data_IF_813893768523
#
_entry.id   IF_813893768523
#
_cell.length_a   1.000
_cell.length_b   1.000
_cell.length_c   1.000
_cell.angle_alpha   90.00
_cell.angle_beta   90.00
_cell.angle_gamma   90.00
#
_symmetry.space_group_name_H-M   'P 1'
#
loop_
_entity.id
_entity.type
_entity.pdbx_description
1 polymer ?
#
# COMPACT_ATOMS: atom_id res chain seq x y z
N UNK A 1 13.43 -43.09 -1.66
CA UNK A 1 14.32 -42.81 -2.49
C UNK A 1 14.58 -41.22 -2.00
N UNK A 2 15.49 -40.64 -0.61
CA UNK A 2 16.03 -39.58 -0.51
C UNK A 2 16.22 -38.74 -1.62
N UNK A 3 15.37 -37.83 -2.05
CA UNK A 3 15.60 -36.21 -2.85
C UNK A 3 16.69 -35.46 -1.78
N UNK A 4 17.77 -35.01 -2.02
CA UNK A 4 19.13 -34.44 -1.70
C UNK A 4 18.04 -33.44 -1.32
N UNK A 5 18.85 -32.55 -0.14
CA UNK A 5 17.87 -31.33 0.00
C UNK A 5 18.37 -29.97 -1.16
N UNK A 6 19.04 -30.04 -1.81
CA UNK A 6 19.65 -29.21 -2.61
C UNK A 6 18.76 -28.75 -3.93
N UNK A 7 17.91 -30.16 -4.09
CA UNK A 7 17.20 -30.20 -4.99
C UNK A 7 15.70 -29.46 -4.67
N UNK A 8 15.81 -30.27 -3.58
CA UNK A 8 14.24 -29.31 -3.27
C UNK A 8 14.48 -27.45 -3.28
N UNK A 9 15.79 -27.41 -2.61
CA UNK A 9 15.63 -25.77 -2.81
C UNK A 9 16.00 -25.69 -3.90
N UNK A 10 16.07 -25.96 -4.88
CA UNK A 10 16.15 -25.71 -6.47
C UNK A 10 15.02 -25.40 -7.00
N UNK A 11 13.72 -26.59 -6.43
CA UNK A 11 12.78 -26.96 -6.86
C UNK A 11 11.68 -25.59 -6.31
N UNK A 12 11.82 -24.94 -5.04
CA UNK A 12 11.42 -24.40 -4.33
C UNK A 12 11.67 -22.89 -5.00
N UNK A 13 13.19 -22.74 -5.26
CA UNK A 13 13.67 -21.49 -5.89
C UNK A 13 13.13 -21.91 -7.16
N UNK A 14 12.39 -22.37 -7.99
CA UNK A 14 11.95 -22.62 -9.51
C UNK A 14 10.46 -22.46 -9.52
N UNK A 15 9.80 -23.03 -8.11
CA UNK A 15 8.58 -22.83 -8.16
C UNK A 15 7.98 -21.51 -7.45
N UNK A 16 9.07 -20.71 -6.64
CA UNK A 16 9.15 -18.97 -6.25
C UNK A 16 9.76 -18.15 -7.67
N UNK A 17 10.05 -18.60 -8.45
CA UNK A 17 10.55 -18.03 -9.89
C UNK A 17 9.15 -18.01 -11.05
N UNK A 18 8.50 -19.14 -10.83
CA UNK A 18 7.52 -19.43 -11.94
C UNK A 18 6.14 -18.39 -11.21
N UNK A 19 6.36 -17.21 -11.00
CA UNK A 19 5.08 -16.23 -11.31
C UNK A 19 5.24 -15.96 -12.65
N UNK A 20 3.79 -16.80 -13.43
CA UNK A 20 3.82 -16.61 -14.92
C UNK A 20 4.03 -15.03 -15.51
N UNK A 21 4.92 -15.54 -16.38
CA UNK A 21 5.73 -14.34 -17.25
C UNK A 21 4.49 -13.19 -17.20
N UNK A 22 3.94 -12.54 -17.31
CA UNK A 22 3.17 -11.11 -17.58
C UNK A 22 2.19 -10.87 -16.34
N UNK A 23 2.31 -11.59 -15.14
CA UNK A 23 1.01 -11.17 -14.50
C UNK A 23 2.05 -10.25 -12.78
N UNK A 24 2.16 -9.04 -12.70
CA UNK A 24 2.90 -8.27 -11.72
C UNK A 24 1.51 -8.21 -10.48
N UNK A 25 2.59 -8.81 -9.34
CA UNK A 25 1.43 -8.92 -8.08
C UNK A 25 1.22 -7.40 -7.73
N UNK A 26 0.14 -7.21 -7.28
CA UNK A 26 -0.18 -5.90 -6.83
C UNK A 26 -0.37 -5.96 -5.06
N UNK A 27 0.23 -4.81 -4.74
CA UNK A 27 0.77 -4.52 -3.04
C UNK A 27 -0.30 -3.18 -2.89
N UNK A 28 -1.07 -3.83 -1.70
CA UNK A 28 -2.17 -2.42 -1.56
C UNK A 28 -1.04 -1.83 0.04
N UNK A 29 -0.94 -0.85 -0.05
CA UNK A 29 -0.20 -0.43 1.51
C UNK A 29 -0.64 0.81 1.75
N UNK A 30 -1.40 0.38 3.27
CA UNK A 30 -1.86 1.64 3.96
C UNK A 30 -1.43 1.15 5.53
N UNK A 31 -0.59 2.46 5.62
CA UNK A 31 -0.04 2.24 7.02
C UNK A 31 -1.15 3.55 7.90
N UNK A 32 -0.95 2.81 9.34
CA UNK A 32 -0.93 3.93 10.28
C UNK A 32 -0.75 5.56 10.15
N UNK A 33 -1.70 5.94 9.43
CA UNK A 33 -2.09 7.31 9.64
C UNK A 33 -0.99 8.26 10.56
N UNK A 34 0.43 7.92 11.36
CA UNK A 34 1.75 8.54 11.78
C UNK A 34 2.46 8.86 11.16
N UNK A 35 3.27 9.58 11.34
CA UNK A 35 4.39 10.04 10.53
C UNK A 35 5.20 9.02 10.42
N UNK A 36 5.54 8.42 11.61
CA UNK A 36 6.69 7.47 11.85
C UNK A 36 6.27 6.13 11.11
N UNK A 37 4.86 5.89 10.97
CA UNK A 37 4.44 4.68 10.37
C UNK A 37 4.74 5.06 8.32
N UNK A 38 4.23 6.05 7.88
CA UNK A 38 4.28 6.58 7.27
C UNK A 38 5.39 6.55 6.20
N UNK A 39 6.22 6.89 6.48
CA UNK A 39 7.42 7.37 6.10
C UNK A 39 8.20 6.30 6.19
N UNK A 40 8.63 5.01 7.15
CA UNK A 40 9.20 4.13 6.73
C UNK A 40 8.23 2.86 5.56
N UNK A 41 7.15 2.83 5.57
CA UNK A 41 6.45 2.21 4.48
C UNK A 41 6.40 2.74 3.36
N UNK A 42 6.63 3.97 3.04
CA UNK A 42 6.61 4.82 2.02
C UNK A 42 8.22 4.67 1.39
N UNK A 43 9.15 4.44 2.12
CA UNK A 43 10.12 3.93 1.79
C UNK A 43 10.47 2.77 1.25
N UNK A 44 9.26 1.67 1.71
CA UNK A 44 10.04 0.40 1.43
C UNK A 44 8.57 0.14 0.11
N UNK A 45 7.42 0.71 0.06
CA UNK A 45 6.70 1.15 -0.62
C UNK A 45 6.87 1.20 -2.19
N UNK A 46 8.05 2.18 -2.05
CA UNK A 46 8.71 3.01 -3.63
C UNK A 46 10.34 1.95 -4.16
N UNK A 47 10.53 1.03 -3.73
CA UNK A 47 11.78 -0.15 -3.92
C UNK A 47 10.32 -1.42 -4.39
N UNK A 48 9.41 -1.79 -4.53
CA UNK A 48 8.36 -3.09 -4.52
C UNK A 48 8.32 -2.73 -6.26
N UNK A 49 7.83 -1.66 -6.76
CA UNK A 49 7.91 -1.39 -8.43
C UNK A 49 9.38 -1.75 -8.74
N UNK A 50 10.41 -2.09 -8.46
CA UNK A 50 11.61 -2.64 -9.18
C UNK A 50 12.15 -3.71 -8.62
N UNK A 51 10.97 -4.54 -7.86
CA UNK A 51 11.12 -5.97 -7.60
C UNK A 51 9.60 -6.58 -8.37
N UNK A 52 9.29 -5.68 -9.87
CA UNK A 52 8.25 -5.66 -10.44
C UNK A 52 6.53 -5.87 -9.96
N UNK A 53 6.25 -5.01 -9.02
CA UNK A 53 5.49 -5.40 -8.32
C UNK A 53 4.55 -4.25 -8.53
N UNK A 54 3.15 -4.30 -8.82
CA UNK A 54 2.63 -2.70 -8.42
C UNK A 54 1.86 -2.25 -7.26
N UNK A 55 2.07 -1.32 -6.57
CA UNK A 55 1.89 -0.66 -5.69
C UNK A 55 0.26 0.12 -5.34
N UNK A 56 -0.28 0.50 -4.48
CA UNK A 56 -1.28 1.18 -4.71
C UNK A 56 -1.13 1.65 -3.05
N UNK A 57 -0.69 2.78 -3.09
CA UNK A 57 -0.26 3.38 -1.32
C UNK A 57 -1.22 4.41 -0.55
N UNK A 58 -1.76 3.92 -0.28
CA UNK A 58 -3.31 4.50 0.19
C UNK A 58 -2.73 5.63 1.98
N UNK A 59 -3.30 7.00 1.17
CA UNK A 59 -3.37 7.75 2.48
C UNK A 59 -4.65 8.07 3.21
N UNK A 60 -4.94 8.59 4.46
CA UNK A 60 -6.08 9.50 4.25
C UNK A 60 -5.83 11.03 3.58
N UNK A 61 -7.27 11.55 3.45
CA UNK A 61 -6.62 12.60 2.56
C UNK A 61 -6.21 13.89 3.69
N UNK A 62 -6.13 13.52 4.99
CA UNK A 62 -5.10 14.82 5.51
C UNK A 62 -3.62 14.47 5.41
N UNK A 63 -3.35 13.75 5.07
CA UNK A 63 -2.02 13.07 5.12
C UNK A 63 -1.54 13.28 3.87
N UNK A 64 -2.11 13.35 2.52
CA UNK A 64 -2.39 13.37 1.69
C UNK A 64 -2.29 14.69 1.32
N UNK A 65 -2.87 15.40 1.66
CA UNK A 65 -2.65 16.76 1.34
C UNK A 65 -1.32 17.84 2.26
N UNK A 66 -1.21 17.22 2.86
CA UNK A 66 0.25 17.18 4.13
C UNK A 66 1.46 17.03 3.31
N UNK A 67 1.46 15.37 2.66
CA UNK A 67 2.27 15.33 1.76
C UNK A 67 2.65 16.15 0.55
N UNK A 68 1.56 16.07 -0.52
CA UNK A 68 1.63 17.41 -1.16
C UNK A 68 2.13 19.31 -0.62
N UNK A 69 2.25 19.52 -0.22
CA UNK A 69 2.03 20.80 0.96
C UNK A 69 3.52 20.85 0.79
N UNK A 70 4.10 19.58 1.42
CA UNK A 70 5.61 19.16 1.87
C UNK A 70 6.50 19.13 0.52
N UNK A 71 6.22 18.48 -0.45
CA UNK A 71 6.93 17.78 -1.50
C UNK A 71 6.30 18.56 -2.62
N UNK A 72 5.46 19.33 -2.63
CA UNK A 72 5.14 19.85 -4.40
C UNK A 72 3.91 18.65 -4.63
N UNK A 73 3.16 19.68 -5.26
CA UNK A 73 1.90 18.87 -6.20
C UNK A 73 2.15 17.64 -7.27
N UNK A 74 3.38 17.90 -7.67
CA UNK A 74 4.05 16.48 -8.50
C UNK A 74 4.70 15.51 -7.91
N UNK A 75 4.89 15.56 -7.11
CA UNK A 75 5.60 14.36 -6.19
C UNK A 75 4.65 13.60 -5.78
N UNK A 76 3.23 13.49 -5.98
CA UNK A 76 2.69 12.43 -5.87
C UNK A 76 1.80 12.35 -7.11
N UNK A 77 2.59 12.42 -8.50
CA UNK A 77 1.91 11.95 -10.01
C UNK A 77 2.58 10.67 -10.38
N UNK A 78 3.09 10.12 -9.03
CA UNK A 78 3.25 8.55 -9.22
C UNK A 78 4.53 8.26 -10.03
N UNK A 79 4.66 7.17 -10.21
CA UNK A 79 6.04 6.31 -11.24
C UNK A 79 5.23 5.29 -11.94
N UNK A 80 6.08 4.44 -12.93
CA UNK A 80 5.60 3.23 -13.50
C UNK A 80 5.25 2.34 -12.28
N UNK A 81 4.52 1.59 -12.09
CA UNK A 81 3.66 0.45 -11.47
C UNK A 81 3.47 1.16 -9.22
N UNK A 82 3.25 2.25 -9.94
CA UNK A 82 3.10 2.83 -8.07
C UNK A 82 2.10 4.14 -8.01
N UNK A 83 0.81 3.76 -7.69
CA UNK A 83 -0.31 4.77 -7.68
C UNK A 83 -0.27 5.36 -5.80
N UNK A 84 -0.99 6.64 -5.66
CA UNK A 84 -1.94 7.03 -4.52
C UNK A 84 -3.28 6.74 -4.83
N UNK A 85 -3.44 6.32 -3.41
CA UNK A 85 -4.91 6.57 -2.96
C UNK A 85 -5.60 7.17 -1.48
N UNK A 86 -6.68 7.71 -1.86
CA UNK A 86 -6.84 8.16 -0.43
C UNK A 86 -8.26 7.86 -0.13
N UNK A 87 -8.22 7.83 1.19
CA UNK A 87 -9.46 7.73 1.73
C UNK A 87 -9.98 8.88 3.14
N UNK A 88 -11.24 9.08 3.67
CA UNK A 88 -11.40 9.77 4.58
C UNK A 88 -11.09 9.28 5.96
N UNK A 89 -10.54 10.06 6.63
CA UNK A 89 -10.13 9.91 7.92
C UNK A 89 -11.05 9.64 8.99
N UNK A 90 -12.34 10.28 8.27
CA UNK A 90 -13.57 10.65 9.98
C UNK A 90 -13.31 11.58 10.73
N UNK A 91 -12.27 12.35 10.86
CA UNK A 91 -12.23 13.40 11.42
C UNK A 91 -12.43 14.49 11.19
N UNK A 92 -13.12 15.67 11.90
CA UNK A 92 -13.61 17.17 11.13
C UNK A 92 -12.29 17.87 10.40
N UNK A 93 -12.30 18.32 9.34
CA UNK A 93 -11.43 19.21 8.63
C UNK A 93 -10.55 20.37 9.89
N UNK A 94 -9.48 19.89 9.69
CA UNK A 94 -8.39 20.57 10.61
C UNK A 94 -7.54 21.48 9.42
N UNK A 95 -6.89 22.38 10.30
CA UNK A 95 -6.13 23.37 9.14
C UNK A 95 -4.65 22.06 9.20
N UNK A 96 -4.19 22.30 8.21
CA UNK A 96 -2.92 21.11 7.72
C UNK A 96 -2.24 21.52 8.57
N UNK A 97 -1.78 22.57 9.42
CA UNK A 97 -0.70 22.65 10.58
C UNK A 97 -0.78 22.25 11.94
N UNK A 98 -2.03 21.78 12.11
CA UNK A 98 -2.28 20.97 13.54
C UNK A 98 -2.17 19.82 13.39
N UNK A 99 -1.61 19.13 14.32
CA UNK A 99 -1.29 17.63 14.16
C UNK A 99 -2.62 16.76 14.88
N UNK A 100 -3.28 16.49 13.76
CA UNK A 100 -4.31 15.43 13.92
C UNK A 100 -3.90 14.32 15.78
N UNK A 101 -4.31 14.74 16.40
CA UNK A 101 -4.48 14.28 18.57
C UNK A 101 -4.18 12.58 18.00
N UNK A 102 -2.84 12.02 18.38
CA UNK A 102 -3.31 10.23 18.40
C UNK A 102 -4.05 9.58 18.82
N UNK A 103 -4.53 9.98 20.13
CA UNK A 103 -6.07 9.41 20.48
C UNK A 103 -7.23 9.47 20.00
N UNK A 104 -7.66 10.55 19.03
CA UNK A 104 -8.75 10.67 18.76
C UNK A 104 -8.10 9.78 17.42
N UNK A 105 -7.48 9.80 16.09
CA UNK A 105 -7.02 9.14 15.58
C UNK A 105 -7.14 7.43 15.38
N UNK A 106 -6.94 7.04 16.55
CA UNK A 106 -6.80 5.86 16.58
C UNK A 106 -8.13 5.21 17.17
N UNK A 107 -8.96 5.90 17.71
CA UNK A 107 -10.52 5.81 17.90
C UNK A 107 -11.23 5.59 16.91
N UNK A 108 -10.57 6.78 15.91
CA UNK A 108 -11.28 7.26 14.72
C UNK A 108 -11.30 5.74 13.41
N UNK A 109 -10.18 5.52 13.44
CA UNK A 109 -9.81 4.48 12.24
C UNK A 109 -10.47 3.20 11.90
N UNK A 110 -10.38 2.49 13.20
CA UNK A 110 -11.13 1.08 12.73
C UNK A 110 -12.98 1.77 12.79
N UNK A 111 -12.97 2.43 12.89
CA UNK A 111 -14.83 3.17 12.72
C UNK A 111 -14.96 3.85 11.69
N UNK A 112 -14.00 4.51 10.39
CA UNK A 112 -14.23 5.64 9.68
C UNK A 112 -13.48 5.42 8.49
N UNK A 113 -11.92 4.78 8.51
CA UNK A 113 -10.92 3.97 7.14
C UNK A 113 -11.83 2.84 6.98
N UNK A 114 -12.20 1.93 7.94
CA UNK A 114 -12.65 0.43 7.20
C UNK A 114 -13.68 0.43 6.08
N UNK A 115 -14.52 0.74 5.86
CA UNK A 115 -15.99 0.93 5.08
C UNK A 115 -15.34 1.58 3.94
N UNK A 116 -14.39 2.64 3.87
CA UNK A 116 -13.92 3.27 2.73
C UNK A 116 -12.72 2.38 2.11
N UNK A 117 -12.00 1.83 2.77
CA UNK A 117 -10.72 0.81 2.71
C UNK A 117 -11.22 -0.90 2.02
N UNK A 118 -12.45 -1.03 2.36
CA UNK A 118 -13.37 -2.45 2.00
C UNK A 118 -13.49 -1.81 1.15
N UNK A 119 -14.06 -0.68 0.02
CA UNK A 119 -14.66 -0.16 -1.09
C UNK A 119 -13.88 -0.12 -1.87
N UNK A 120 -12.59 0.47 -1.40
CA UNK A 120 -11.43 0.70 -2.63
C UNK A 120 -10.98 -0.88 -3.05
N UNK A 121 -11.11 -1.52 -2.55
CA UNK A 121 -10.41 -3.04 -2.52
C UNK A 121 -10.74 -3.86 -3.66
N UNK A 122 -12.17 -3.49 -3.86
CA UNK A 122 -12.92 -3.96 -5.45
C UNK A 122 -12.65 -3.42 -6.64
N UNK A 123 -12.82 -2.33 -6.12
CA UNK A 123 -12.34 -1.10 -7.88
C UNK A 123 -10.95 -1.59 -7.84
N UNK A 124 -9.82 -1.50 -7.08
CA UNK A 124 -7.82 -1.83 -7.57
C UNK A 124 -8.19 -3.55 -7.82
N UNK A 125 -8.95 -4.51 -7.51
CA UNK A 125 -9.36 -5.50 -8.20
C UNK A 125 -9.90 -5.57 -9.63
N UNK A 126 -10.53 -4.63 -9.68
CA UNK A 126 -11.53 -4.65 -11.10
C UNK A 126 -10.88 -3.85 -12.32
N UNK A 127 -9.55 -2.56 -11.97
CA UNK A 127 -8.71 -2.24 -12.22
C UNK A 127 -7.21 -2.71 -12.98
N UNK A 128 -7.63 -3.74 -12.37
CA UNK A 128 -6.32 -5.02 -13.02
C UNK A 128 -7.06 -6.22 -13.47
N UNK A 129 -7.94 -6.32 -13.82
CA UNK A 129 -8.77 -7.45 -13.76
C UNK A 129 -8.26 -7.61 -15.42
N UNK A 130 -7.40 -7.14 -16.23
CA UNK A 130 -6.59 -8.11 -17.65
C UNK A 130 -6.07 -9.63 -17.62
N UNK A 131 -5.01 -9.73 -16.34
CA UNK A 131 -4.80 -10.79 -15.63
C UNK A 131 -5.10 -10.54 -14.20
N UNK A 132 -5.35 -12.14 -13.84
CA UNK A 132 -5.51 -12.18 -12.66
C UNK A 132 -4.20 -12.00 -11.15
N UNK A 133 -5.10 -11.31 -10.77
CA UNK A 133 -3.71 -10.23 -9.92
C UNK A 133 -3.95 -10.65 -8.59
N UNK A 134 -2.63 -11.62 -7.78
CA UNK A 134 -2.88 -12.02 -6.78
C UNK A 134 -2.48 -10.61 -6.01
N UNK A 135 -3.82 -9.76 -5.11
CA UNK A 135 -3.59 -8.67 -3.98
C UNK A 135 -3.38 -9.01 -2.92
N UNK A 136 -1.94 -8.33 -2.67
CA UNK A 136 -1.59 -8.23 -0.94
C UNK A 136 -1.95 -7.44 -0.65
N UNK A 137 -1.76 -7.50 0.90
CA UNK A 137 -2.50 -6.49 1.97
C UNK A 137 -0.90 -6.07 2.59
N UNK A 138 -0.79 -5.19 2.54
CA UNK A 138 0.46 -4.94 3.84
C UNK A 138 -0.16 -3.59 4.83
N UNK A 139 -0.35 -4.50 5.76
CA UNK A 139 -1.12 -3.25 7.34
C UNK A 139 -0.14 -3.63 8.02
N UNK A 140 0.89 -2.22 8.52
CA UNK A 140 1.37 -2.16 9.64
C UNK A 140 0.51 -1.38 10.64
N UNK A 141 0.17 -2.46 11.86
CA UNK A 141 -0.16 -2.32 13.17
C UNK A 141 0.83 -2.34 13.71
N UNK A 142 1.39 -1.38 15.18
CA UNK A 142 1.64 -1.29 15.72
C UNK A 142 1.10 -1.30 17.39
#
# INVERSE_FOLDING_TARGET
MCIPDREREREKKREMGSISAGVKPHVVCFPVPLQGHINPMFKLAKLLPQKGFHVTFVNTEYNHKRLLRSRGHNSLDGFPGFHFETIPDGLPPSDADVSQGIPSLVESLPKTCLVPLCNLIPKLNYTSSSNAQTLFYLFIYF
#
